data_IF_933533102732
#
_entry.id   IF_933533102732
#
_cell.length_a   1.000
_cell.length_b   1.000
_cell.length_c   1.000
_cell.angle_alpha   90.00
_cell.angle_beta   90.00
_cell.angle_gamma   90.00
#
_symmetry.space_group_name_H-M   'P 1'
#
loop_
_entity.id
_entity.type
_entity.pdbx_description
1 polymer ?
#
# COMPACT_ATOMS: atom_id res chain seq x y z
N UNK A 1 -11.60 6.06 27.60
CA UNK A 1 -10.86 5.10 26.90
C UNK A 1 -10.13 4.49 28.33
N UNK A 2 -9.43 5.19 28.97
CA UNK A 2 -8.48 4.68 29.95
C UNK A 2 -9.18 3.91 31.09
N UNK A 3 -10.18 3.61 31.15
CA UNK A 3 -11.08 2.76 32.22
C UNK A 3 -11.21 1.50 31.48
N UNK A 4 -11.66 1.73 30.47
CA UNK A 4 -11.98 -0.31 29.34
C UNK A 4 -10.62 -0.66 29.11
N UNK A 5 -9.77 0.51 28.83
CA UNK A 5 -8.00 -0.31 28.72
C UNK A 5 -7.60 -0.83 30.18
N UNK A 6 -8.35 -0.59 31.27
CA UNK A 6 -8.02 -1.13 32.74
C UNK A 6 -8.18 -2.62 32.41
N UNK A 7 -9.79 -2.27 32.29
CA UNK A 7 -10.50 -3.74 31.97
C UNK A 7 -9.66 -4.76 30.79
N UNK A 8 -9.29 -4.02 30.07
CA UNK A 8 -8.40 -4.83 29.39
C UNK A 8 -7.34 -5.38 29.47
N UNK A 9 -6.39 -5.02 30.63
CA UNK A 9 -5.74 -5.77 31.81
C UNK A 9 -6.08 -6.29 32.71
N UNK A 10 -7.45 -6.56 32.53
CA UNK A 10 -7.98 -7.28 33.93
C UNK A 10 -8.26 -6.90 34.82
N UNK A 11 -8.05 -5.80 35.19
CA UNK A 11 -8.70 -4.71 36.50
C UNK A 11 -10.56 -5.08 36.38
N UNK A 12 -11.02 -5.22 37.56
CA UNK A 12 -12.30 -5.29 37.85
C UNK A 12 -12.58 -3.69 37.87
N UNK A 13 -14.02 -3.24 38.71
CA UNK A 13 -14.25 -2.03 39.23
C UNK A 13 -14.15 -2.03 40.69
N UNK A 14 -13.62 -0.73 41.00
CA UNK A 14 -12.91 -0.65 42.63
C UNK A 14 -13.90 -1.34 43.51
N UNK A 15 -14.98 -1.16 43.01
CA UNK A 15 -16.36 -1.86 44.29
C UNK A 15 -16.84 -3.29 43.87
N UNK A 16 -15.58 -4.08 42.95
CA UNK A 16 -15.94 -5.44 42.91
C UNK A 16 -16.50 -6.01 41.36
N UNK A 17 -16.80 -6.91 41.24
CA UNK A 17 -17.32 -7.47 39.45
C UNK A 17 -18.88 -7.33 39.66
N UNK A 18 -19.50 -6.11 39.84
CA UNK A 18 -20.41 -5.48 39.60
C UNK A 18 -20.29 -4.59 38.38
N UNK A 19 -21.08 -4.25 37.66
CA UNK A 19 -21.35 -3.51 36.80
C UNK A 19 -22.17 -1.74 37.98
N UNK A 20 -23.32 -2.03 38.54
CA UNK A 20 -23.88 -1.17 38.87
C UNK A 20 -23.02 -0.80 40.57
N UNK A 21 -22.80 0.59 40.52
CA UNK A 21 -22.25 1.04 41.68
C UNK A 21 -23.12 1.36 42.88
N UNK A 22 -22.62 1.72 44.58
CA UNK A 22 -23.92 2.33 45.44
C UNK A 22 -24.86 1.34 45.99
N UNK A 23 -24.60 -0.11 45.49
CA UNK A 23 -25.25 -1.06 45.94
C UNK A 23 -24.97 -1.80 47.63
N UNK A 24 -23.52 -2.24 47.25
CA UNK A 24 -22.63 -2.92 48.59
C UNK A 24 -20.82 -2.50 48.11
N UNK A 25 -20.69 -2.44 49.46
CA UNK A 25 -19.60 -2.11 49.84
C UNK A 25 -18.40 -4.19 49.34
N UNK A 26 -17.68 -3.32 48.17
CA UNK A 26 -17.39 -4.56 47.59
C UNK A 26 -15.51 -4.20 47.52
N UNK A 27 -15.08 -5.68 46.78
CA UNK A 27 -13.69 -5.64 46.69
C UNK A 27 -13.41 -5.74 44.98
N UNK A 28 -12.03 -5.20 45.05
CA UNK A 28 -11.62 -5.29 43.44
C UNK A 28 -10.28 -6.54 44.00
N UNK A 29 -10.53 -7.20 44.71
CA UNK A 29 -8.81 -7.83 45.01
C UNK A 29 -7.73 -7.03 44.84
N UNK A 30 -7.63 -5.92 44.80
CA UNK A 30 -6.47 -4.92 44.62
C UNK A 30 -6.13 -4.43 46.14
N UNK A 31 -5.21 -5.13 47.09
CA UNK A 31 -4.77 -4.86 48.59
C UNK A 31 -4.70 -3.06 48.86
N UNK A 32 -3.97 -2.36 47.51
CA UNK A 32 -4.20 -0.63 47.41
C UNK A 32 -5.02 -0.04 47.08
N UNK A 33 -6.18 -0.72 47.24
CA UNK A 33 -7.48 0.19 46.77
C UNK A 33 -9.00 -0.39 47.67
N UNK A 34 -9.07 0.72 49.01
CA UNK A 34 -9.96 1.00 49.65
C UNK A 34 -11.46 0.34 49.50
N UNK A 35 -12.07 -0.69 49.78
CA UNK A 35 -13.06 -1.75 49.60
C UNK A 35 -14.38 0.22 49.72
N UNK A 36 -15.16 -0.37 48.44
CA UNK A 36 -15.96 0.64 48.68
C UNK A 36 -17.57 0.56 47.78
N UNK A 37 -17.97 1.66 47.73
CA UNK A 37 -19.75 1.59 46.62
C UNK A 37 -19.47 1.35 45.55
N UNK A 38 -18.12 2.05 45.47
CA UNK A 38 -18.38 3.10 44.57
C UNK A 38 -19.28 4.16 43.87
N UNK A 39 -18.56 5.07 43.18
CA UNK A 39 -18.83 6.51 42.89
C UNK A 39 -19.29 7.15 41.45
N UNK A 40 -20.32 7.79 41.10
CA UNK A 40 -20.98 8.53 40.43
C UNK A 40 -20.56 9.79 40.00
N UNK A 41 -20.00 10.59 40.84
CA UNK A 41 -19.92 11.68 40.80
C UNK A 41 -18.52 12.68 42.05
N UNK A 42 -17.81 13.46 41.91
CA UNK A 42 -16.79 13.56 42.00
C UNK A 42 -16.99 14.55 43.87
N UNK A 43 -16.70 13.73 44.31
CA UNK A 43 -16.93 14.17 45.97
C UNK A 43 -15.51 13.62 46.92
N UNK A 44 -14.49 14.20 47.06
CA UNK A 44 -13.61 13.75 47.70
C UNK A 44 -13.20 14.16 49.02
N UNK A 45 -14.40 14.74 49.73
CA UNK A 45 -14.55 15.75 51.00
C UNK A 45 -15.57 14.58 51.69
N UNK A 46 -15.98 13.44 51.09
CA UNK A 46 -16.97 12.62 51.75
C UNK A 46 -16.81 10.97 51.10
N UNK A 47 -15.45 10.66 51.12
CA UNK A 47 -15.47 9.10 50.59
C UNK A 47 -15.38 8.04 51.64
N UNK A 48 -15.70 8.52 53.24
CA UNK A 48 -15.58 7.30 54.42
C UNK A 48 -16.97 6.64 54.13
N UNK A 49 -17.44 6.21 53.00
CA UNK A 49 -18.59 4.79 53.57
C UNK A 49 -18.44 3.32 53.82
N UNK A 50 -17.77 2.67 53.22
CA UNK A 50 -17.59 1.69 53.85
C UNK A 50 -16.43 1.27 55.33
N UNK A 51 -15.74 1.90 55.15
CA UNK A 51 -14.70 2.33 56.50
C UNK A 51 -14.42 3.61 56.76
N UNK A 52 -14.67 4.29 58.11
CA UNK A 52 -15.48 5.67 58.79
C UNK A 52 -13.51 5.64 58.58
N UNK A 53 -12.45 5.23 58.87
CA UNK A 53 -11.17 5.46 58.92
C UNK A 53 -10.29 5.67 57.42
N UNK A 54 -10.70 5.07 56.24
CA UNK A 54 -10.13 4.79 55.29
C UNK A 54 -10.85 5.85 54.20
N UNK A 55 -10.19 7.03 53.67
CA UNK A 55 -10.84 7.37 52.14
C UNK A 55 -10.85 6.64 50.99
N UNK A 56 -12.05 6.40 50.69
CA UNK A 56 -11.99 5.63 49.25
C UNK A 56 -11.57 6.07 47.72
N UNK A 57 -10.82 5.66 46.80
CA UNK A 57 -10.25 5.72 45.96
C UNK A 57 -11.32 6.74 44.86
N UNK A 58 -11.89 7.66 45.04
CA UNK A 58 -13.13 8.39 44.25
C UNK A 58 -12.27 8.28 42.89
N UNK A 59 -10.73 9.00 42.92
CA UNK A 59 -10.18 9.25 41.77
C UNK A 59 -9.38 8.37 41.06
N UNK A 60 -9.76 6.76 41.16
CA UNK A 60 -9.32 5.80 40.86
C UNK A 60 -10.00 6.18 39.38
N UNK A 61 -9.04 5.36 37.92
CA UNK A 61 -9.72 5.16 36.66
C UNK A 61 -10.83 3.87 36.60
N UNK A 62 -10.66 2.80 37.68
CA UNK A 62 -11.42 1.96 37.71
C UNK A 62 -12.91 2.16 38.51
N UNK A 63 -13.17 3.22 38.72
CA UNK A 63 -14.53 3.77 39.47
C UNK A 63 -15.48 4.33 38.07
N UNK A 64 -16.40 5.18 38.20
CA UNK A 64 -17.74 5.51 37.82
C UNK A 64 -17.47 7.21 37.94
N UNK A 65 -16.52 7.66 38.78
CA UNK A 65 -16.63 9.11 38.70
C UNK A 65 -15.85 9.87 38.16
N UNK A 66 -16.14 10.78 37.71
CA UNK A 66 -16.19 12.20 36.68
C UNK A 66 -14.41 12.54 36.49
N UNK A 67 -14.19 12.48 37.72
CA UNK A 67 -12.88 12.70 38.07
C UNK A 67 -11.62 12.10 38.66
N UNK A 68 -11.56 10.93 37.33
CA UNK A 68 -10.63 9.67 37.86
C UNK A 68 -9.11 10.45 37.05
N UNK A 69 -7.99 10.32 37.70
CA UNK A 69 -6.75 10.65 37.66
C UNK A 69 -5.39 9.63 37.78
N UNK A 70 -5.65 8.67 38.60
CA UNK A 70 -5.07 7.71 39.02
C UNK A 70 -5.28 6.13 38.59
N UNK A 71 -3.90 4.99 38.51
CA UNK A 71 -4.25 3.39 39.18
C UNK A 71 -3.30 3.79 40.06
N UNK A 72 -3.67 2.78 40.88
CA UNK A 72 -2.65 2.43 42.07
C UNK A 72 -1.74 1.61 41.82
N UNK A 73 -0.39 1.46 42.59
CA UNK A 73 0.98 0.50 42.25
C UNK A 73 0.37 -0.83 42.02
N UNK A 74 -0.47 -1.66 43.05
CA UNK A 74 -0.88 -2.89 42.65
C UNK A 74 -2.16 -2.99 41.84
N UNK A 75 -2.79 -1.81 41.28
CA UNK A 75 -3.28 -2.03 39.98
C UNK A 75 -2.84 -2.36 38.83
N UNK A 76 -1.35 -1.27 38.89
CA UNK A 76 -0.25 -1.77 38.39
C UNK A 76 0.31 -2.93 38.07
N UNK A 77 0.28 -3.68 38.93
CA UNK A 77 0.97 -5.06 39.71
C UNK A 77 0.13 -6.27 38.66
N UNK A 78 -0.88 -5.62 39.23
CA UNK A 78 -2.14 -6.75 38.40
C UNK A 78 -1.98 -6.84 36.97
N UNK A 79 -2.22 -5.53 36.27
CA UNK A 79 -1.99 -5.50 34.84
C UNK A 79 -0.96 -6.11 34.29
N UNK A 80 0.09 -5.78 34.78
CA UNK A 80 1.48 -6.93 34.60
C UNK A 80 1.54 -8.35 34.55
N UNK A 81 0.70 -8.64 35.68
CA UNK A 81 0.63 -10.44 35.76
C UNK A 81 -0.21 -10.80 35.32
N UNK A 82 -1.22 -10.18 34.56
CA UNK A 82 -2.26 -10.39 33.53
C UNK A 82 -1.41 -10.83 32.20
N UNK A 83 -0.72 -10.13 31.57
CA UNK A 83 0.07 -10.19 30.90
C UNK A 83 0.52 -11.42 30.83
N UNK A 84 1.63 -11.65 32.07
CA UNK A 84 2.66 -12.59 32.04
C UNK A 84 2.14 -14.11 32.23
N UNK A 85 1.08 -14.12 32.64
CA UNK A 85 0.38 -15.09 33.04
C UNK A 85 -0.67 -15.75 31.92
N UNK A 86 -0.66 -14.77 30.50
CA UNK A 86 -1.12 -15.05 29.42
C UNK A 86 -2.81 -15.83 29.36
N UNK A 87 -3.12 -14.56 30.08
CA UNK A 87 -4.75 -14.84 30.06
C UNK A 87 -5.14 -14.02 28.51
N UNK A 88 -6.22 -14.90 27.95
CA UNK A 88 -6.50 -14.58 26.39
C UNK A 88 -5.39 -14.22 25.41
N UNK A 89 -4.57 -14.58 25.58
CA UNK A 89 -2.82 -14.75 25.02
C UNK A 89 -2.02 -13.37 24.65
N UNK A 90 -2.49 -12.96 25.96
CA UNK A 90 -1.72 -11.44 25.97
C UNK A 90 -0.50 -11.23 26.56
N UNK A 91 -0.06 -12.43 26.99
CA UNK A 91 1.53 -12.91 27.25
C UNK A 91 2.49 -12.62 25.39
N UNK A 92 1.31 -12.34 24.79
CA UNK A 92 2.20 -12.60 23.21
C UNK A 92 2.77 -10.99 22.91
N UNK A 93 2.42 -10.12 23.42
CA UNK A 93 2.70 -8.23 23.61
C UNK A 93 4.46 -8.64 24.05
N UNK A 94 4.41 -9.61 24.92
CA UNK A 94 5.65 -9.20 25.68
C UNK A 94 6.33 -10.89 25.15
N UNK A 95 6.02 -11.00 24.50
CA UNK A 95 6.84 -12.66 24.00
C UNK A 95 7.92 -11.84 22.99
N UNK A 96 9.06 -13.07 23.41
CA UNK A 96 10.32 -12.39 22.48
C UNK A 96 10.40 -11.85 21.09
N UNK A 97 10.03 -12.65 20.22
CA UNK A 97 9.19 -12.96 18.96
C UNK A 97 8.56 -11.20 18.55
N UNK A 98 7.79 -11.15 19.18
CA UNK A 98 6.81 -10.06 19.15
C UNK A 98 7.79 -9.15 19.73
N UNK A 99 8.25 -9.18 20.82
CA UNK A 99 9.22 -7.52 20.92
C UNK A 99 10.74 -7.54 20.38
N UNK A 100 10.82 -8.63 19.44
CA UNK A 100 11.82 -8.29 18.50
C UNK A 100 11.08 -7.41 17.02
N UNK A 101 9.81 -8.22 16.62
CA UNK A 101 9.27 -7.97 15.33
C UNK A 101 8.77 -6.73 15.20
N UNK A 102 8.48 -6.00 16.87
CA UNK A 102 8.11 -4.79 17.06
C UNK A 102 9.47 -3.79 17.49
N UNK A 103 10.50 -4.18 16.90
CA UNK A 103 11.52 -3.12 17.43
C UNK A 103 11.72 -2.66 18.92
N UNK A 104 11.03 -3.82 19.62
CA UNK A 104 11.41 -2.72 22.03
C UNK A 104 12.52 -3.57 22.01
N UNK A 105 13.03 -4.92 21.50
CA UNK A 105 14.12 -5.39 22.08
C UNK A 105 15.57 -5.61 21.30
N UNK A 106 15.19 -5.19 20.10
CA UNK A 106 16.38 -5.38 19.40
C UNK A 106 16.27 -4.13 18.08
N UNK A 107 17.18 -2.67 18.11
CA UNK A 107 16.73 -2.21 17.22
C UNK A 107 16.45 -3.57 15.78
N UNK A 108 15.41 -3.11 15.35
CA UNK A 108 15.10 -3.28 13.55
C UNK A 108 16.55 -2.28 12.48
N UNK A 109 16.52 -3.34 12.38
CA UNK A 109 17.36 -2.62 10.99
C UNK A 109 16.71 -2.49 9.96
N UNK A 110 16.81 -1.07 10.30
CA UNK A 110 15.87 -0.28 9.07
C UNK A 110 16.44 -0.25 7.83
N UNK A 111 16.78 -1.34 6.84
CA UNK A 111 17.47 -1.71 5.98
C UNK A 111 16.71 -1.25 5.01
N UNK A 112 17.73 -0.22 4.22
CA UNK A 112 17.24 0.26 3.04
C UNK A 112 16.45 -0.20 1.90
N UNK A 113 15.89 0.08 1.59
CA UNK A 113 14.92 -0.74 0.12
C UNK A 113 14.77 0.34 -0.66
N UNK A 114 15.57 0.50 -1.55
CA UNK A 114 15.70 1.04 -2.90
C UNK A 114 14.50 1.64 -3.73
N UNK A 115 13.61 2.57 -3.77
CA UNK A 115 12.56 2.54 -5.01
C UNK A 115 12.44 4.34 -5.20
N UNK A 116 11.72 4.67 -6.08
CA UNK A 116 12.00 5.62 -6.92
C UNK A 116 10.39 5.45 -8.07
N UNK A 117 9.86 7.18 -7.61
CA UNK A 117 8.43 7.17 -8.88
C UNK A 117 9.12 8.18 -10.12
N UNK A 118 8.64 8.10 -10.91
CA UNK A 118 8.86 9.26 -12.25
C UNK A 118 7.34 10.13 -12.39
N UNK A 119 7.36 11.16 -13.24
CA UNK A 119 6.24 11.74 -13.57
C UNK A 119 5.65 11.26 -14.43
N UNK A 120 5.91 10.57 -15.31
CA UNK A 120 5.58 9.86 -16.42
C UNK A 120 6.51 8.38 -16.49
N UNK A 121 6.27 7.46 -17.45
CA UNK A 121 6.87 5.67 -17.43
C UNK A 121 7.44 6.24 -19.35
N UNK A 122 6.91 6.89 -19.94
CA UNK A 122 6.58 7.62 -21.17
C UNK A 122 7.07 8.49 -22.24
N UNK A 123 7.84 9.76 -22.65
CA UNK A 123 7.44 11.13 -22.95
C UNK A 123 8.39 10.87 -24.45
N UNK A 124 8.06 11.97 -25.21
CA UNK A 124 8.49 12.58 -26.36
C UNK A 124 10.35 12.86 -26.06
N UNK A 125 11.04 12.47 -27.39
CA UNK A 125 12.30 13.25 -27.67
C UNK A 125 11.86 14.44 -27.24
N UNK A 126 13.28 14.49 -26.74
CA UNK A 126 13.99 15.90 -25.73
C UNK A 126 13.01 16.98 -24.74
N UNK A 127 11.69 16.05 -24.29
CA UNK A 127 11.28 16.09 -22.94
C UNK A 127 11.98 15.85 -22.14
N UNK A 128 11.88 16.58 -21.18
CA UNK A 128 12.54 16.09 -19.53
C UNK A 128 11.04 15.45 -18.63
N UNK A 129 11.76 14.64 -17.80
CA UNK A 129 10.90 13.57 -17.24
C UNK A 129 11.25 13.80 -15.51
N UNK A 130 10.77 13.88 -14.35
CA UNK A 130 11.14 13.98 -12.88
C UNK A 130 11.31 12.89 -12.24
N UNK A 131 12.29 12.55 -11.57
CA UNK A 131 12.42 11.59 -10.44
C UNK A 131 12.20 12.18 -9.18
N UNK A 132 12.06 11.04 -8.71
CA UNK A 132 11.58 11.23 -7.17
C UNK A 132 12.10 10.01 -6.45
N UNK A 133 13.15 10.47 -5.50
CA UNK A 133 13.54 9.13 -4.38
C UNK A 133 12.43 8.71 -3.56
N UNK A 134 12.00 7.49 -3.82
CA UNK A 134 11.07 6.75 -2.19
C UNK A 134 11.42 6.22 -1.51
N UNK A 135 12.91 5.91 -1.54
CA UNK A 135 13.35 5.01 -0.98
C UNK A 135 13.04 4.55 0.79
N UNK A 136 12.78 2.83 0.97
CA UNK A 136 12.56 2.71 2.65
C UNK A 136 13.55 2.95 3.20
N UNK A 137 14.20 4.29 4.16
CA UNK A 137 15.62 4.50 4.74
C UNK A 137 15.84 4.59 6.27
N UNK A 138 14.75 4.62 6.55
CA UNK A 138 14.27 5.94 7.61
C UNK A 138 15.79 6.70 7.88
N UNK A 139 16.71 7.33 9.37
CA UNK A 139 17.37 8.25 9.10
C UNK A 139 19.37 7.21 8.52
N UNK A 140 18.93 6.33 8.29
CA UNK A 140 19.95 5.56 7.64
C UNK A 140 21.04 5.09 6.34
N UNK A 141 20.39 6.75 5.69
CA UNK A 141 21.27 6.84 4.07
C UNK A 141 22.50 7.47 4.50
N UNK A 142 23.36 6.74 3.77
CA UNK A 142 25.09 7.34 3.81
C UNK A 142 25.00 8.03 2.19
N UNK A 143 24.52 7.47 1.24
CA UNK A 143 25.03 7.92 0.03
C UNK A 143 23.57 7.62 -1.03
N UNK A 144 23.33 8.32 -2.01
CA UNK A 144 22.51 8.54 -2.92
C UNK A 144 22.51 8.32 -4.37
N UNK A 145 22.75 8.22 -5.27
CA UNK A 145 23.55 7.96 -6.50
C UNK A 145 22.12 7.70 -7.74
N UNK A 146 22.07 8.35 -8.68
CA UNK A 146 21.36 7.87 -9.87
C UNK A 146 22.50 7.44 -10.93
N UNK A 147 22.20 6.39 -12.00
CA UNK A 147 22.79 5.79 -13.25
C UNK A 147 21.38 6.00 -14.28
N UNK A 148 21.84 6.98 -14.86
CA UNK A 148 20.34 6.92 -16.34
C UNK A 148 21.36 6.88 -17.94
N UNK A 149 21.18 5.67 -18.56
CA UNK A 149 21.23 6.13 -19.49
C UNK A 149 20.23 6.64 -20.41
N UNK A 150 21.46 6.93 -21.64
CA UNK A 150 21.04 8.17 -22.11
C UNK A 150 19.88 9.74 -22.06
N UNK A 151 20.01 9.65 -20.90
CA UNK A 151 19.83 10.90 -19.62
C UNK A 151 20.51 12.20 -20.09
N UNK A 152 20.11 12.71 -19.83
CA UNK A 152 20.78 14.72 -19.61
C UNK A 152 20.20 15.13 -18.04
N UNK A 153 21.08 15.01 -16.65
CA UNK A 153 22.30 14.29 -16.61
C UNK A 153 22.03 13.19 -16.21
N UNK A 154 23.44 12.20 -16.97
CA UNK A 154 23.41 10.82 -16.95
C UNK A 154 23.62 10.11 -15.37
N UNK A 155 23.95 10.91 -13.95
CA UNK A 155 24.08 11.05 -12.83
C UNK A 155 23.91 12.10 -11.94
N UNK A 156 22.99 11.87 -11.05
CA UNK A 156 22.81 12.83 -10.37
C UNK A 156 23.25 12.09 -8.39
N UNK A 157 23.25 12.91 -7.30
CA UNK A 157 23.32 12.56 -5.98
C UNK A 157 21.75 13.11 -5.20
N UNK A 158 20.83 13.86 -5.82
CA UNK A 158 19.71 14.16 -5.20
C UNK A 158 18.68 13.59 -5.05
N UNK A 159 18.02 13.81 -4.31
CA UNK A 159 16.81 13.53 -3.86
C UNK A 159 15.72 13.41 -5.27
N UNK A 160 15.90 14.43 -5.22
CA UNK A 160 14.71 14.80 -7.16
C UNK A 160 15.61 15.15 -8.13
N UNK A 161 15.58 14.19 -9.28
CA UNK A 161 16.12 14.81 -10.72
C UNK A 161 15.44 15.59 -12.06
N UNK A 162 15.83 15.74 -12.57
CA UNK A 162 15.13 15.86 -13.97
C UNK A 162 16.41 16.07 -14.82
N UNK A 163 15.45 14.95 -15.83
CA UNK A 163 16.60 14.16 -16.76
C UNK A 163 15.39 14.65 -18.07
N UNK A 164 16.34 15.20 -18.99
CA UNK A 164 16.08 15.18 -20.71
C UNK A 164 16.59 14.06 -21.67
N UNK A 165 15.98 13.05 -22.40
CA UNK A 165 16.53 12.26 -23.35
C UNK A 165 16.43 13.00 -24.64
N UNK A 166 17.41 12.57 -25.19
CA UNK A 166 17.11 13.25 -26.43
C UNK A 166 17.15 12.27 -27.36
N UNK A 167 17.56 11.21 -27.20
CA UNK A 167 17.01 9.74 -28.32
C UNK A 167 16.17 9.12 -27.84
N UNK A 168 15.68 8.82 -29.18
CA UNK A 168 14.14 7.21 -29.07
C UNK A 168 14.50 6.47 -28.30
N UNK A 169 14.02 5.90 -27.50
CA UNK A 169 14.43 4.31 -27.23
C UNK A 169 13.79 3.49 -25.78
N UNK A 170 13.93 2.78 -25.23
CA UNK A 170 14.34 2.30 -23.80
C UNK A 170 15.36 2.22 -23.05
N UNK A 171 15.26 3.14 -22.00
CA UNK A 171 16.45 3.83 -21.07
C UNK A 171 16.29 3.01 -19.54
N UNK A 172 17.11 2.75 -19.14
CA UNK A 172 17.42 1.98 -18.04
C UNK A 172 17.76 3.24 -17.02
N UNK A 173 16.52 3.38 -15.64
CA UNK A 173 17.45 4.11 -14.65
C UNK A 173 17.33 3.75 -13.56
N UNK A 174 18.40 3.57 -13.08
CA UNK A 174 19.42 2.61 -11.78
C UNK A 174 19.25 3.53 -10.69
N UNK A 175 18.68 3.61 -9.48
CA UNK A 175 19.05 4.32 -8.02
C UNK A 175 19.61 2.91 -7.72
N UNK A 176 20.63 3.29 -6.76
CA UNK A 176 21.22 2.70 -6.03
C UNK A 176 21.53 3.85 -4.33
N UNK A 177 20.88 3.29 -3.50
CA UNK A 177 20.80 4.05 -2.38
C UNK A 177 22.06 2.99 -1.39
N UNK A 178 22.41 3.25 -0.58
CA UNK A 178 23.56 2.94 0.59
C UNK A 178 23.48 3.70 1.89
N UNK A 179 23.30 2.62 2.69
CA UNK A 179 22.81 3.15 4.29
C UNK A 179 24.56 2.41 4.89
N UNK A 180 24.10 2.20 6.30
CA UNK A 180 24.83 1.81 7.08
C UNK A 180 25.34 0.52 7.04
N UNK A 181 24.03 0.05 6.99
CA UNK A 181 24.09 -1.52 7.32
C UNK A 181 23.75 -2.25 6.16
N UNK A 182 23.39 -1.99 4.96
CA UNK A 182 23.25 -2.48 3.72
C UNK A 182 23.30 -1.50 2.36
N UNK A 183 23.47 -1.28 1.38
CA UNK A 183 23.55 -1.01 0.14
C UNK A 183 22.06 -1.45 -0.33
N UNK A 184 21.18 -1.09 -1.27
CA UNK A 184 20.19 -1.79 -2.50
C UNK A 184 20.12 -0.77 -3.37
N UNK A 185 19.33 -1.51 -4.76
CA UNK A 185 19.34 -1.08 -6.07
C UNK A 185 18.01 -0.74 -6.81
N UNK A 186 17.20 -0.46 -7.18
CA UNK A 186 16.38 -0.83 -8.31
C UNK A 186 16.65 -0.05 -9.82
N UNK A 187 16.20 -0.91 -10.92
CA UNK A 187 16.10 -0.71 -12.15
C UNK A 187 14.86 -0.32 -12.78
N UNK A 188 14.36 0.53 -13.39
CA UNK A 188 13.15 1.15 -14.01
C UNK A 188 13.49 0.99 -15.18
N UNK A 189 12.51 1.22 -16.41
CA UNK A 189 12.24 1.56 -17.76
C UNK A 189 11.77 2.93 -18.28
N UNK A 190 12.51 4.11 -18.72
CA UNK A 190 11.52 5.18 -19.19
C UNK A 190 11.95 4.41 -20.98
N UNK A 191 10.62 5.27 -21.71
CA UNK A 191 10.05 5.33 -23.22
C UNK A 191 10.27 6.25 -23.96
N UNK A 192 10.96 6.60 -24.60
CA UNK A 192 11.38 7.93 -24.81
C UNK A 192 10.70 7.77 -26.89
N UNK A 193 10.13 8.48 -27.41
CA UNK A 193 9.76 8.65 -28.57
C UNK A 193 9.78 9.58 -29.31
N UNK A 194 9.97 9.19 -30.83
CA UNK A 194 10.48 10.37 -31.53
C UNK A 194 9.03 11.92 -31.64
N UNK A 195 7.99 11.39 -31.17
CA UNK A 195 7.13 12.59 -30.97
C UNK A 195 6.44 13.09 -32.33
N UNK A 196 7.18 13.03 -33.34
CA UNK A 196 7.26 13.59 -34.66
C UNK A 196 7.23 11.86 -35.58
N UNK A 197 6.58 12.55 -36.35
CA UNK A 197 5.75 11.10 -37.68
C UNK A 197 4.96 10.51 -37.17
N UNK A 198 3.85 10.79 -36.41
CA UNK A 198 2.46 9.74 -35.65
C UNK A 198 1.84 10.07 -36.99
N UNK A 199 0.52 8.61 -37.19
CA UNK A 199 0.33 8.77 -38.20
C UNK A 199 -1.03 9.12 -37.88
N UNK A 200 -1.39 9.91 -39.50
CA UNK A 200 -2.24 10.80 -40.03
C UNK A 200 -3.77 10.88 -39.71
N UNK A 201 -4.51 11.01 -38.87
CA UNK A 201 -6.13 10.53 -39.02
C UNK A 201 -6.95 11.16 -40.30
N UNK A 202 -7.66 9.82 -40.63
CA UNK A 202 -8.42 8.95 -40.27
C UNK A 202 -7.50 7.71 -40.29
N UNK A 203 -7.62 6.64 -38.95
CA UNK A 203 -6.78 5.17 -39.17
C UNK A 203 -7.71 4.27 -38.83
N UNK A 204 -7.96 3.02 -39.46
CA UNK A 204 -8.90 1.98 -39.15
C UNK A 204 -7.54 0.95 -39.14
N UNK A 205 -8.01 -0.04 -38.23
CA UNK A 205 -7.57 -1.76 -37.96
C UNK A 205 -8.72 -2.39 -37.74
N UNK A 206 -9.29 -3.36 -38.97
CA UNK A 206 -10.42 -4.07 -38.57
C UNK A 206 -9.60 -5.79 -38.61
N UNK A 207 -8.67 -5.90 -38.58
CA UNK A 207 -7.68 -6.99 -38.09
C UNK A 207 -8.35 -8.57 -38.68
N UNK A 208 -9.37 -8.21 -40.14
CA UNK A 208 -9.84 -9.04 -40.80
C UNK A 208 -9.03 -9.91 -41.97
N UNK A 209 -7.28 -9.06 -41.96
CA UNK A 209 -6.54 -10.05 -42.71
C UNK A 209 -6.12 -11.23 -41.55
N UNK A 210 -6.44 -11.13 -40.34
CA UNK A 210 -5.74 -12.38 -39.56
C UNK A 210 -4.42 -11.36 -39.38
N UNK A 211 -3.74 -10.73 -39.33
CA UNK A 211 -2.68 -9.82 -39.14
C UNK A 211 -2.73 -8.76 -38.04
N UNK A 212 -1.81 -8.61 -37.21
CA UNK A 212 -1.55 -7.66 -36.12
C UNK A 212 -0.77 -6.71 -36.57
N UNK A 213 -1.30 -5.68 -37.18
CA UNK A 213 -0.03 -4.46 -37.81
C UNK A 213 1.63 -4.19 -37.54
N UNK A 214 2.27 -4.36 -38.39
CA UNK A 214 3.67 -4.38 -37.85
C UNK A 214 4.39 -3.48 -37.33
N UNK A 215 3.36 -2.13 -37.62
CA UNK A 215 3.59 -0.90 -36.39
C UNK A 215 3.04 -1.14 -35.17
N UNK A 216 2.46 -2.19 -34.68
CA UNK A 216 1.95 -2.27 -33.38
C UNK A 216 3.31 -3.26 -32.53
N UNK A 217 3.72 -2.20 -31.47
CA UNK A 217 4.53 -2.93 -30.75
C UNK A 217 3.61 -4.09 -29.39
N UNK A 218 4.15 -5.18 -29.69
CA UNK A 218 3.41 -6.51 -28.67
C UNK A 218 4.75 -6.69 -27.63
N UNK A 219 4.51 -6.36 -26.53
CA UNK A 219 5.36 -6.48 -25.81
C UNK A 219 5.04 -7.94 -24.68
N UNK A 220 5.88 -8.74 -24.76
CA UNK A 220 5.25 -9.76 -23.63
C UNK A 220 6.97 -9.93 -22.44
N UNK A 221 6.82 -10.06 -21.48
CA UNK A 221 8.01 -10.33 -20.69
C UNK A 221 8.64 -12.46 -21.25
N UNK A 222 9.61 -11.77 -21.15
CA UNK A 222 11.12 -13.26 -21.41
C UNK A 222 10.12 -14.92 -20.43
N UNK A 223 10.00 -14.48 -19.32
CA UNK A 223 9.21 -15.50 -19.12
C UNK A 223 7.60 -15.78 -19.23
N UNK A 224 7.28 -14.98 -20.02
CA UNK A 224 5.54 -14.96 -20.62
C UNK A 224 5.41 -16.08 -21.44
N UNK A 225 4.54 -17.32 -21.16
CA UNK A 225 3.83 -17.99 -21.98
C UNK A 225 2.37 -17.09 -22.58
N UNK A 226 1.56 -15.95 -22.12
CA UNK A 226 0.78 -15.01 -22.66
C UNK A 226 1.06 -14.27 -23.13
N UNK A 227 0.32 -14.27 -24.52
CA UNK A 227 0.90 -13.28 -25.85
C UNK A 227 -0.32 -12.79 -26.26
N UNK A 228 -0.39 -11.50 -27.09
CA UNK A 228 -1.29 -11.08 -28.20
C UNK A 228 -1.56 -12.03 -29.32
N UNK A 229 -2.37 -12.65 -29.85
CA UNK A 229 -2.65 -13.09 -31.11
C UNK A 229 -3.88 -12.62 -31.77
N UNK A 230 -3.97 -13.00 -33.11
CA UNK A 230 -5.65 -12.30 -33.65
C UNK A 230 -6.25 -14.24 -33.76
N UNK A 231 -7.56 -13.89 -33.10
CA UNK A 231 -8.20 -14.98 -33.35
C UNK A 231 -9.08 -14.82 -34.36
N UNK A 232 -9.49 -16.08 -34.94
CA UNK A 232 -10.49 -16.44 -36.32
C UNK A 232 -11.55 -17.03 -35.43
N UNK A 233 -12.88 -16.40 -36.52
CA UNK A 233 -14.35 -16.38 -36.46
C UNK A 233 -15.13 -15.79 -35.15
N UNK A 234 -14.34 -14.73 -34.46
CA UNK A 234 -14.34 -14.07 -33.38
C UNK A 234 -14.26 -12.82 -33.24
N UNK A 235 -15.66 -11.53 -33.71
CA UNK A 235 -15.21 -10.45 -33.78
C UNK A 235 -16.41 -9.92 -33.47
N UNK A 236 -16.51 -8.21 -33.57
CA UNK A 236 -17.48 -7.47 -33.36
C UNK A 236 -18.42 -7.42 -34.63
N UNK A 237 -19.26 -6.79 -34.52
CA UNK A 237 -20.45 -5.99 -36.12
C UNK A 237 -20.36 -7.05 -37.07
N UNK A 238 -20.31 -8.14 -36.72
CA UNK A 238 -20.17 -9.09 -37.80
C UNK A 238 -19.04 -9.08 -38.60
N UNK A 239 -18.08 -8.49 -37.75
CA UNK A 239 -16.45 -9.51 -38.31
C UNK A 239 -16.05 -10.55 -38.06
N UNK A 240 -15.00 -11.27 -38.16
CA UNK A 240 -14.48 -12.74 -38.34
C UNK A 240 -12.73 -12.56 -37.38
N UNK A 241 -12.47 -11.32 -36.91
CA UNK A 241 -10.92 -11.69 -36.79
C UNK A 241 -11.21 -10.87 -35.09
N UNK A 242 -10.35 -11.07 -34.14
CA UNK A 242 -10.24 -9.60 -33.44
C UNK A 242 -9.06 -10.34 -32.60
N UNK A 243 -7.86 -9.11 -31.77
CA UNK A 243 -6.92 -9.13 -31.24
C UNK A 243 -7.19 -9.52 -29.93
N UNK A 244 -6.58 -10.82 -29.29
CA UNK A 244 -6.75 -11.24 -28.16
C UNK A 244 -5.83 -11.70 -26.81
N UNK A 245 -5.69 -11.76 -25.93
CA UNK A 245 -4.61 -11.94 -25.45
C UNK A 245 -5.46 -13.05 -24.27
N UNK A 246 -4.93 -14.17 -24.27
CA UNK A 246 -5.38 -15.09 -23.09
C UNK A 246 -4.40 -15.40 -21.94
N UNK A 247 -4.98 -14.46 -20.98
CA UNK A 247 -4.58 -14.20 -19.25
C UNK A 247 -4.76 -15.27 -18.60
N UNK A 248 -6.04 -16.05 -18.73
CA UNK A 248 -6.27 -17.04 -18.00
C UNK A 248 -5.48 -18.39 -18.31
N UNK A 249 -4.59 -18.73 -18.83
CA UNK A 249 -3.75 -19.84 -19.25
C UNK A 249 -2.37 -20.06 -18.60
N UNK A 250 -2.38 -18.58 -18.52
CA UNK A 250 -0.75 -18.12 -17.87
C UNK A 250 -0.24 -18.90 -16.77
N UNK A 251 0.66 -19.33 -17.27
CA UNK A 251 1.47 -20.15 -15.65
C UNK A 251 2.65 -19.87 -15.15
N UNK A 252 3.01 -18.53 -14.83
CA UNK A 252 3.96 -17.74 -14.64
C UNK A 252 3.13 -16.68 -13.87
N UNK A 253 3.42 -16.63 -12.50
CA UNK A 253 3.24 -15.10 -11.46
C UNK A 253 4.11 -14.09 -11.99
N UNK A 254 2.74 -12.82 -12.14
CA UNK A 254 3.19 -11.43 -12.65
C UNK A 254 3.44 -11.25 -14.08
N UNK A 255 2.98 -12.20 -14.63
CA UNK A 255 3.10 -11.81 -16.32
C UNK A 255 2.20 -10.51 -16.78
N UNK A 256 3.21 -10.05 -17.51
CA UNK A 256 2.75 -8.99 -18.44
C UNK A 256 2.65 -9.00 -19.95
N UNK A 257 1.98 -8.86 -20.61
CA UNK A 257 2.12 -8.59 -22.08
C UNK A 257 0.77 -7.34 -22.39
N UNK A 258 1.39 -6.39 -23.26
CA UNK A 258 0.88 -5.19 -23.70
C UNK A 258 0.48 -5.14 -25.43
N UNK A 259 -0.39 -4.33 -25.96
CA UNK A 259 -0.48 -4.24 -27.10
C UNK A 259 -0.47 -2.74 -27.00
N UNK A 260 0.30 -1.93 -27.98
CA UNK A 260 0.48 -0.62 -28.28
C UNK A 260 0.61 -0.05 -29.51
N UNK A 261 -0.20 1.01 -29.58
CA UNK A 261 -0.54 1.10 -31.38
C UNK A 261 0.65 1.72 -31.53
N UNK A 262 0.95 2.45 -33.05
CA UNK A 262 2.15 3.66 -33.18
C UNK A 262 1.45 4.71 -33.02
N UNK A 263 2.38 6.07 -33.21
CA UNK A 263 1.31 7.03 -32.76
C UNK A 263 0.81 7.49 -33.85
N UNK A 264 -0.13 8.51 -32.71
CA UNK A 264 -0.96 9.61 -33.79
C UNK A 264 -0.55 11.22 -34.01
N UNK A 265 -0.48 11.18 -35.02
CA UNK A 265 -0.49 13.16 -35.47
C UNK A 265 -1.40 13.29 -35.26
N UNK A 266 -2.07 14.09 -33.91
CA UNK A 266 -3.63 14.89 -33.68
C UNK A 266 -3.59 16.67 -34.33
N UNK A 267 -2.52 16.77 -34.57
CA UNK A 267 -2.01 18.21 -34.49
C UNK A 267 -2.92 19.31 -35.25
N UNK A 268 -3.60 18.42 -36.32
CA UNK A 268 -4.58 18.85 -37.42
C UNK A 268 -6.17 18.52 -37.41
N UNK A 269 -6.70 17.96 -35.70
CA UNK A 269 -7.76 17.41 -35.26
C UNK A 269 -8.32 18.31 -33.85
N UNK A 270 -9.31 19.24 -34.02
CA UNK A 270 -9.50 19.71 -33.25
C UNK A 270 -10.73 19.24 -32.12
N UNK A 271 -11.03 17.89 -32.83
CA UNK A 271 -11.74 17.03 -31.74
C UNK A 271 -11.60 15.67 -32.06
N UNK A 272 -10.31 15.14 -31.72
CA UNK A 272 -9.89 13.98 -32.15
C UNK A 272 -10.63 12.98 -31.45
N UNK A 273 -10.90 12.03 -31.40
CA UNK A 273 -12.16 10.24 -30.93
C UNK A 273 -11.04 9.35 -31.42
N UNK A 274 -11.32 8.60 -30.04
CA UNK A 274 -11.05 7.12 -30.39
C UNK A 274 -11.89 6.29 -29.68
N UNK A 275 -12.20 5.38 -31.15
CA UNK A 275 -13.16 4.02 -30.41
C UNK A 275 -12.70 2.63 -30.54
N UNK A 276 -12.52 1.65 -29.42
CA UNK A 276 -12.50 0.23 -30.45
C UNK A 276 -13.88 -1.05 -29.47
N UNK A 277 -13.92 -1.68 -30.21
CA UNK A 277 -14.62 -2.70 -29.02
C UNK A 277 -13.79 -3.15 -28.72
N UNK A 278 -14.29 -3.50 -27.33
CA UNK A 278 -13.30 -4.58 -26.54
C UNK A 278 -14.28 -5.48 -25.68
N UNK A 279 -14.09 -6.13 -25.23
CA UNK A 279 -14.90 -7.78 -24.45
C UNK A 279 -14.18 -7.88 -23.49
N UNK A 280 -13.83 -8.60 -22.38
CA UNK A 280 -13.29 -9.36 -21.25
C UNK A 280 -14.28 -10.42 -20.54
N UNK A 281 -13.14 -11.47 -20.00
CA UNK A 281 -14.21 -12.30 -18.95
C UNK A 281 -13.02 -12.13 -17.91
N UNK A 282 -13.39 -12.20 -16.53
CA UNK A 282 -13.09 -12.29 -15.45
C UNK A 282 -12.87 -13.70 -14.88
N UNK A 283 -11.34 -14.00 -14.32
CA UNK A 283 -11.20 -15.39 -13.42
C UNK A 283 -12.00 -14.90 -12.07
N UNK A 284 -12.72 -15.82 -11.49
CA UNK A 284 -13.58 -15.35 -10.50
C UNK A 284 -12.33 -16.15 -9.03
N UNK A 285 -11.53 -16.70 -9.01
CA UNK A 285 -10.56 -17.44 -7.94
C UNK A 285 -9.25 -16.95 -7.97
N UNK A 286 -9.01 -15.65 -7.92
CA UNK A 286 -8.04 -14.38 -7.66
C UNK A 286 -8.59 -12.99 -7.49
N UNK A 287 -8.51 -12.84 -6.07
CA UNK A 287 -8.38 -11.20 -5.89
C UNK A 287 -7.24 -10.50 -6.14
N UNK A 288 -6.89 -10.08 -7.02
CA UNK A 288 -6.42 -9.10 -7.32
C UNK A 288 -6.91 -7.77 -8.02
N UNK A 289 -6.47 -6.53 -7.15
CA UNK A 289 -6.91 -5.23 -8.01
C UNK A 289 -6.70 -4.66 -8.73
N UNK A 290 -7.54 -4.43 -9.79
CA UNK A 290 -7.08 -4.06 -11.05
C UNK A 290 -6.54 -2.42 -11.08
N UNK A 291 -5.32 -2.49 -11.51
CA UNK A 291 -5.10 -0.82 -12.27
C UNK A 291 -5.50 -1.41 -13.95
N UNK A 292 -6.04 -0.37 -14.56
CA UNK A 292 -6.54 -0.58 -16.11
C UNK A 292 -5.50 -1.29 -17.40
N UNK A 293 -4.37 -2.44 -16.37
CA UNK A 293 -3.60 -2.90 -17.24
C UNK A 293 -3.57 -4.49 -17.49
N UNK A 294 -4.35 -5.23 -16.37
CA UNK A 294 -4.44 -6.85 -16.12
C UNK A 294 -6.04 -7.03 -16.96
N UNK A 295 -6.18 -7.69 -17.62
CA UNK A 295 -7.57 -8.42 -18.38
C UNK A 295 -7.35 -9.04 -19.61
N UNK A 296 -7.64 -9.87 -19.75
CA UNK A 296 -7.85 -10.50 -21.68
C UNK A 296 -8.63 -9.19 -22.42
N UNK A 297 -7.78 -8.48 -22.97
CA UNK A 297 -8.51 -7.63 -23.92
C UNK A 297 -8.96 -8.33 -25.40
N UNK A 298 -9.84 -8.37 -25.57
CA UNK A 298 -10.35 -8.22 -27.07
C UNK A 298 -10.53 -6.98 -27.38
N UNK A 299 -9.65 -6.67 -28.67
CA UNK A 299 -9.50 -5.46 -28.79
C UNK A 299 -9.75 -5.53 -30.67
N UNK A 300 -10.60 -5.11 -31.09
CA UNK A 300 -10.65 -5.02 -32.50
C UNK A 300 -11.10 -3.64 -32.93
N UNK A 301 -10.69 -3.30 -33.71
CA UNK A 301 -10.12 -1.19 -34.22
C UNK A 301 -11.15 -1.02 -35.33
N UNK A 302 -12.62 -0.41 -35.46
CA UNK A 302 -12.62 0.42 -36.23
C UNK A 302 -12.60 1.90 -36.17
N UNK A 303 -11.15 2.18 -36.29
CA UNK A 303 -10.60 3.79 -36.21
C UNK A 303 -10.98 4.77 -37.35
N UNK A 304 -11.73 5.18 -37.55
CA UNK A 304 -12.12 5.95 -38.03
C UNK A 304 -11.22 7.65 -37.27
N UNK A 305 -10.06 8.22 -37.43
CA UNK A 305 -9.69 8.60 -37.22
C UNK A 305 -10.26 10.33 -37.88
N UNK A 306 -11.74 10.74 -37.98
CA UNK A 306 -11.95 12.01 -37.92
C UNK A 306 -11.57 12.83 -37.51
#
# INVERSE_FOLDING_TARGET
>A
MTHEVGHWFGLPHIWGISNAPGVACGDDFVEDTPDTKGFVSCNINNSKICDPNIEENVQNYMDYSPCKLMFTNGQAAYMKKTIELGLNKRNRLVSESNLKSTGVKEELSCLIKANFMSSYTSICKDESITFYNNSESGDNVNDLSWNIQGGIPSFSKDSIIIVRFPDTGIFEIKLIVSGIQNIDSISKFIRVFDGNNGKKTPQMYSFEDGIIPSDFIRFQDQASDVRWEVLPSIGAENTNHCVFLNHASGTYPDQRAYLETPFYDLSQNNKPRMSFYYAYAKNTQTKQILSEWNTPLIAEKHGTFS
#
